data_IF_188061694629
#
_entry.id   IF_188061694629
#
_cell.length_a   1.000
_cell.length_b   1.000
_cell.length_c   1.000
_cell.angle_alpha   90.00
_cell.angle_beta   90.00
_cell.angle_gamma   90.00
#
_symmetry.space_group_name_H-M   'P 1'
#
loop_
_entity.id
_entity.type
_entity.pdbx_description
1 polymer ?
#
# COMPACT_ATOMS: atom_id res chain seq x y z
N UNK A 1 -11.10 -19.45 -2.40
CA UNK A 1 -11.53 -18.98 -1.16
C UNK A 1 -12.96 -18.33 -1.66
N UNK A 2 -13.68 -18.30 -0.21
CA UNK A 2 -14.87 -17.35 -0.01
C UNK A 2 -14.56 -16.64 0.95
N UNK A 3 -14.83 -15.51 0.73
CA UNK A 3 -15.35 -14.54 1.81
C UNK A 3 -16.82 -13.99 1.94
N UNK A 4 -17.52 -14.19 3.25
CA UNK A 4 -19.45 -13.76 3.59
C UNK A 4 -18.68 -12.59 4.31
N UNK A 5 -19.19 -11.88 4.59
CA UNK A 5 -19.53 -10.33 5.15
C UNK A 5 -20.97 -10.51 5.10
N UNK A 6 -21.58 -10.35 6.32
CA UNK A 6 -23.34 -10.03 6.78
C UNK A 6 -22.81 -8.59 7.90
N UNK A 7 -23.74 -7.63 7.69
CA UNK A 7 -24.00 -6.87 7.91
C UNK A 7 -25.22 -6.74 8.98
N UNK A 8 -25.04 -6.55 10.29
CA UNK A 8 -26.69 -6.59 10.60
C UNK A 8 -27.20 -5.09 11.85
N UNK A 9 -28.41 -5.17 11.42
CA UNK A 9 -29.01 -4.29 11.97
C UNK A 9 -30.26 -4.65 13.09
N UNK A 10 -30.28 -4.06 14.58
CA UNK A 10 -31.33 -4.15 15.30
C UNK A 10 -32.43 -3.16 15.00
N UNK A 11 -33.56 -3.40 14.96
CA UNK A 11 -35.26 -3.29 14.96
C UNK A 11 -35.92 -3.79 15.87
N UNK A 12 -36.37 -2.89 16.47
CA UNK A 12 -37.12 -2.93 18.45
C UNK A 12 -37.04 -4.15 18.66
N UNK A 13 -37.21 -5.50 18.30
CA UNK A 13 -36.95 -6.35 19.10
C UNK A 13 -35.94 -7.59 18.20
N UNK A 14 -35.74 -7.65 16.90
CA UNK A 14 -34.97 -8.25 16.44
C UNK A 14 -33.60 -8.15 15.59
N UNK A 15 -32.54 -8.64 15.14
CA UNK A 15 -31.57 -8.11 14.30
C UNK A 15 -32.01 -9.05 12.84
N UNK A 16 -31.51 -7.69 11.65
CA UNK A 16 -32.10 -8.63 10.31
C UNK A 16 -30.68 -8.31 9.71
N UNK A 17 -30.22 -9.07 8.74
CA UNK A 17 -29.59 -8.60 8.11
C UNK A 17 -29.40 -7.73 7.17
N UNK A 18 -28.54 -6.36 6.99
CA UNK A 18 -28.93 -5.31 6.66
C UNK A 18 -28.00 -5.03 5.22
N UNK A 19 -27.01 -5.79 4.99
CA UNK A 19 -26.13 -5.94 3.80
C UNK A 19 -25.43 -7.12 3.82
N UNK A 20 -25.86 -7.97 3.19
CA UNK A 20 -24.75 -9.51 2.52
C UNK A 20 -23.68 -9.37 1.46
N UNK A 21 -22.61 -9.56 1.37
CA UNK A 21 -21.47 -9.56 0.43
C UNK A 21 -20.73 -10.95 0.46
N UNK A 22 -20.75 -11.42 -0.72
CA UNK A 22 -20.42 -13.10 -0.57
C UNK A 22 -19.26 -12.80 -1.74
N UNK A 23 -17.75 -12.97 -1.79
CA UNK A 23 -16.91 -12.71 -2.28
C UNK A 23 -16.32 -14.81 -2.99
N UNK A 24 -16.62 -15.07 -4.00
CA UNK A 24 -15.80 -15.91 -4.77
C UNK A 24 -14.82 -15.78 -5.48
N UNK A 25 -13.65 -16.43 -4.99
CA UNK A 25 -12.55 -16.09 -5.70
C UNK A 25 -11.93 -17.61 -5.93
N UNK A 26 -11.41 -17.99 -7.09
CA UNK A 26 -11.05 -19.29 -7.33
C UNK A 26 -9.97 -19.02 -8.60
N UNK A 27 -9.34 -20.27 -8.79
CA UNK A 27 -8.14 -19.74 -10.02
C UNK A 27 -7.13 -21.15 -9.95
N UNK A 28 -6.41 -20.55 -11.07
CA UNK A 28 -5.13 -21.19 -10.99
C UNK A 28 -3.18 -20.84 -11.49
N UNK A 29 -2.65 -21.67 -11.22
CA UNK A 29 -1.35 -21.19 -11.99
C UNK A 29 -0.74 -21.96 -12.18
N UNK A 30 0.37 -21.82 -13.55
CA UNK A 30 1.13 -22.96 -14.22
C UNK A 30 2.47 -22.45 -14.31
N UNK A 31 3.51 -22.60 -14.04
CA UNK A 31 4.78 -21.86 -14.11
C UNK A 31 6.26 -23.15 -13.49
N UNK A 32 6.97 -23.18 -14.91
CA UNK A 32 8.15 -23.62 -14.51
C UNK A 32 9.43 -22.49 -14.97
N UNK A 33 10.28 -23.97 -14.04
CA UNK A 33 11.60 -22.41 -14.65
C UNK A 33 12.77 -23.71 -15.01
N UNK A 34 13.40 -22.70 -16.63
CA UNK A 34 14.45 -22.89 -16.74
C UNK A 34 15.90 -23.12 -16.47
N UNK A 35 16.82 -23.62 -15.98
CA UNK A 35 18.08 -23.28 -15.86
C UNK A 35 19.11 -23.74 -16.74
N UNK A 36 19.87 -22.92 -17.25
CA UNK A 36 20.43 -23.02 -18.40
C UNK A 36 21.92 -22.65 -18.27
N UNK A 37 22.86 -23.17 -17.17
CA UNK A 37 24.04 -23.13 -16.69
C UNK A 37 23.61 -22.24 -15.64
N UNK A 38 24.06 -21.05 -16.17
CA UNK A 38 23.88 -19.57 -14.65
C UNK A 38 22.88 -18.49 -15.31
N UNK A 39 21.81 -18.83 -15.68
CA UNK A 39 20.64 -18.85 -16.47
C UNK A 39 19.57 -19.30 -16.10
N UNK A 40 18.53 -18.18 -15.73
CA UNK A 40 17.76 -18.57 -15.10
C UNK A 40 16.01 -17.93 -15.96
N UNK A 41 15.68 -19.24 -16.48
CA UNK A 41 14.02 -17.84 -17.40
C UNK A 41 12.81 -19.00 -16.59
N UNK A 42 12.20 -18.04 -16.33
CA UNK A 42 10.90 -18.82 -15.74
C UNK A 42 9.94 -17.80 -16.22
N UNK A 43 8.58 -19.34 -16.57
CA UNK A 43 7.76 -18.80 -17.37
C UNK A 43 6.51 -19.21 -16.91
N UNK A 44 4.95 -18.98 -17.48
CA UNK A 44 3.81 -19.28 -16.67
C UNK A 44 2.82 -18.65 -17.35
N UNK A 45 1.65 -19.21 -17.01
CA UNK A 45 0.30 -18.72 -16.73
C UNK A 45 -0.21 -18.63 -15.74
N UNK A 46 -1.18 -17.63 -15.52
CA UNK A 46 -2.50 -18.02 -14.54
C UNK A 46 -3.65 -17.27 -14.57
N UNK A 47 -4.30 -17.92 -14.18
CA UNK A 47 -6.11 -17.86 -14.42
C UNK A 47 -6.70 -17.30 -12.61
N UNK A 48 -7.32 -15.82 -12.63
CA UNK A 48 -7.85 -15.74 -11.37
C UNK A 48 -9.27 -15.46 -11.82
N UNK A 49 -10.56 -16.10 -11.20
CA UNK A 49 -11.41 -15.40 -10.79
C UNK A 49 -11.95 -14.78 -9.84
N UNK A 50 -12.90 -13.64 -9.58
CA UNK A 50 -13.66 -13.17 -8.74
C UNK A 50 -15.42 -12.92 -8.88
N UNK A 51 -16.38 -13.63 -8.07
CA UNK A 51 -17.05 -13.46 -8.52
C UNK A 51 -18.23 -12.44 -6.95
N UNK A 52 -18.26 -11.28 -7.23
CA UNK A 52 -19.29 -10.91 -6.10
C UNK A 52 -20.40 -10.41 -6.23
N UNK A 53 -21.19 -11.53 -5.06
CA UNK A 53 -22.71 -11.15 -5.04
C UNK A 53 -23.45 -10.34 -3.90
N UNK A 54 -23.85 -9.28 -3.87
CA UNK A 54 -24.38 -8.28 -2.94
C UNK A 54 -25.54 -8.22 -2.70
N UNK A 55 -25.86 -8.22 -1.68
CA UNK A 55 -27.90 -7.67 -1.38
C UNK A 55 -27.92 -6.74 0.30
N UNK A 56 -28.68 -5.91 -0.26
CA UNK A 56 -28.68 -5.08 0.98
C UNK A 56 -30.28 -4.80 1.09
N UNK A 57 -30.98 -4.08 2.71
CA UNK A 57 -32.32 -4.17 2.77
C UNK A 57 -32.40 -3.22 3.88
N UNK A 58 -34.25 -2.52 3.38
CA UNK A 58 -34.15 -1.24 4.28
C UNK A 58 -34.56 -2.06 5.35
N UNK A 59 -35.48 -3.19 5.47
CA UNK A 59 -35.97 -3.65 6.59
C UNK A 59 -36.07 -5.05 5.99
N UNK A 60 -36.24 -6.03 7.30
CA UNK A 60 -36.96 -7.38 6.89
C UNK A 60 -37.08 -7.80 5.89
N UNK A 61 -36.45 -8.20 4.80
CA UNK A 61 -37.09 -8.92 3.15
C UNK A 61 -37.26 -7.81 2.56
N UNK A 62 -37.30 -6.53 2.50
CA UNK A 62 -37.12 -5.90 1.74
C UNK A 62 -35.96 -5.28 1.24
N UNK A 63 -35.59 -5.36 -0.60
CA UNK A 63 -34.16 -4.76 -0.90
C UNK A 63 -34.18 -3.65 -0.95
N UNK A 64 -33.36 -3.06 -0.88
CA UNK A 64 -32.76 -2.03 -1.47
C UNK A 64 -31.54 -1.69 -2.19
N UNK A 65 -31.35 -0.51 -2.68
CA UNK A 65 -29.76 -0.78 -3.41
C UNK A 65 -28.72 -0.65 -2.99
N UNK A 66 -27.84 -1.89 -2.74
CA UNK A 66 -26.27 -2.12 -2.13
C UNK A 66 -25.69 -1.02 -2.66
N UNK A 67 -24.61 -0.54 -2.17
CA UNK A 67 -23.20 0.47 -2.60
C UNK A 67 -22.59 0.20 -3.90
N UNK A 68 -22.29 -0.98 -4.25
CA UNK A 68 -22.30 -1.07 -5.47
C UNK A 68 -23.22 -2.23 -6.38
N UNK A 69 -22.83 -2.83 -7.19
CA UNK A 69 -23.28 -3.93 -7.90
C UNK A 69 -23.03 -5.36 -7.67
N UNK A 70 -23.52 -6.30 -8.45
CA UNK A 70 -22.51 -7.52 -8.41
C UNK A 70 -21.55 -7.56 -9.42
N UNK A 71 -20.51 -8.45 -9.69
CA UNK A 71 -19.51 -8.36 -10.97
C UNK A 71 -18.93 -9.92 -10.99
N UNK A 72 -18.44 -9.94 -12.09
CA UNK A 72 -17.74 -11.06 -11.98
C UNK A 72 -16.13 -10.49 -13.18
N UNK A 73 -15.21 -10.78 -12.57
CA UNK A 73 -13.78 -10.68 -13.14
C UNK A 73 -13.16 -11.49 -13.15
N UNK A 74 -12.68 -11.50 -14.41
CA UNK A 74 -11.73 -12.81 -14.99
C UNK A 74 -10.51 -12.40 -15.43
N UNK A 75 -9.49 -12.86 -15.02
CA UNK A 75 -7.88 -12.42 -15.88
C UNK A 75 -7.61 -13.53 -16.00
N UNK A 76 -6.48 -13.08 -17.23
CA UNK A 76 -5.51 -14.54 -17.94
C UNK A 76 -4.31 -13.64 -17.87
N UNK A 77 -3.41 -14.31 -17.46
CA UNK A 77 -1.79 -13.73 -17.22
C UNK A 77 -0.94 -15.24 -18.31
N UNK A 78 0.06 -14.23 -18.94
CA UNK A 78 1.31 -15.04 -19.37
C UNK A 78 1.87 -14.05 -18.82
N UNK A 79 3.52 -14.99 -18.19
CA UNK A 79 4.77 -14.43 -18.41
C UNK A 79 6.35 -14.90 -18.88
N UNK A 80 7.05 -14.02 -18.62
CA UNK A 80 8.28 -14.70 -18.99
C UNK A 80 9.08 -13.41 -18.78
N UNK A 81 10.22 -14.37 -17.63
CA UNK A 81 11.07 -13.36 -16.84
C UNK A 81 12.73 -14.32 -16.96
N UNK A 82 13.46 -13.36 -17.29
CA UNK A 82 14.78 -14.09 -17.29
C UNK A 82 15.71 -13.26 -16.24
N UNK A 83 16.87 -13.75 -16.00
CA UNK A 83 17.60 -13.55 -15.13
C UNK A 83 19.08 -14.22 -15.87
N UNK A 84 19.80 -12.89 -16.58
CA UNK A 84 21.22 -13.58 -16.84
C UNK A 84 22.07 -12.79 -15.96
N UNK A 85 23.32 -14.04 -15.72
CA UNK A 85 24.58 -13.47 -15.32
C UNK A 85 25.68 -13.06 -16.02
N UNK A 86 26.02 -11.90 -16.65
CA UNK A 86 27.01 -11.14 -17.67
C UNK A 86 27.94 -11.27 -17.18
N UNK A 87 29.41 -10.90 -18.02
CA UNK A 87 30.64 -10.72 -17.74
C UNK A 87 31.21 -10.91 -16.55
N UNK A 88 31.12 -12.39 -16.60
CA UNK A 88 31.44 -13.23 -15.52
C UNK A 88 30.99 -13.12 -14.18
N UNK A 89 29.47 -12.77 -14.24
CA UNK A 89 28.72 -12.48 -13.13
C UNK A 89 28.97 -11.06 -12.36
N UNK A 90 29.93 -9.88 -13.18
CA UNK A 90 29.74 -8.57 -12.88
C UNK A 90 28.49 -7.95 -13.43
N UNK A 91 27.41 -8.25 -14.34
CA UNK A 91 26.30 -8.01 -14.66
C UNK A 91 25.07 -9.01 -14.20
N UNK A 92 24.63 -8.42 -13.51
CA UNK A 92 23.02 -9.52 -13.27
C UNK A 92 21.68 -8.08 -13.86
N UNK A 93 21.78 -9.21 -15.12
CA UNK A 93 20.53 -8.31 -16.13
C UNK A 93 19.15 -9.44 -16.04
N UNK A 94 18.30 -8.67 -15.45
CA UNK A 94 16.50 -9.19 -15.29
C UNK A 94 16.06 -8.57 -15.95
N UNK A 95 15.18 -9.11 -17.22
CA UNK A 95 14.15 -9.02 -18.23
C UNK A 95 12.59 -9.87 -17.69
N UNK A 96 11.77 -8.97 -17.82
CA UNK A 96 10.27 -9.71 -17.47
C UNK A 96 9.30 -8.97 -18.27
N UNK A 97 8.50 -10.01 -18.57
CA UNK A 97 7.68 -9.59 -20.03
C UNK A 97 6.27 -10.30 -19.29
N UNK A 98 4.93 -9.53 -18.98
CA UNK A 98 4.19 -10.09 -18.65
C UNK A 98 2.71 -9.59 -19.85
N UNK A 99 1.75 -10.30 -20.35
CA UNK A 99 0.33 -9.57 -20.72
C UNK A 99 -0.70 -10.47 -19.72
N UNK A 100 -1.13 -9.65 -19.89
CA UNK A 100 -2.72 -9.75 -19.18
C UNK A 100 -3.99 -9.59 -20.04
N UNK A 101 -5.03 -10.42 -19.83
CA UNK A 101 -6.05 -10.39 -20.75
C UNK A 101 -7.24 -10.31 -19.86
N UNK A 102 -8.34 -9.41 -18.98
CA UNK A 102 -9.07 -9.13 -18.17
C UNK A 102 -10.79 -8.74 -18.87
N UNK A 103 -11.50 -9.58 -18.56
CA UNK A 103 -12.98 -9.51 -18.38
C UNK A 103 -13.69 -9.31 -17.08
N UNK A 104 -14.18 -8.04 -16.98
CA UNK A 104 -14.77 -7.42 -16.17
C UNK A 104 -16.46 -7.02 -16.94
N UNK A 105 -16.95 -7.94 -15.82
CA UNK A 105 -18.67 -8.14 -16.03
C UNK A 105 -19.55 -7.23 -15.16
N UNK A 106 -20.13 -6.30 -14.94
CA UNK A 106 -21.46 -5.94 -13.75
C UNK A 106 -21.94 -6.69 -14.38
N UNK A 107 -23.26 -7.33 -13.10
CA UNK A 107 -24.07 -8.05 -13.21
C UNK A 107 -25.26 -7.63 -12.57
N UNK A 108 -26.60 -7.59 -12.97
CA UNK A 108 -27.96 -6.89 -12.53
C UNK A 108 -28.33 -7.40 -11.07
N UNK A 109 -28.36 -5.97 -10.31
CA UNK A 109 -28.10 -6.64 -9.13
C UNK A 109 -29.19 -6.03 -8.36
N UNK A 110 -29.99 -6.83 -7.58
CA UNK A 110 -31.80 -6.40 -6.81
C UNK A 110 -30.98 -5.30 -6.07
N UNK A 111 -32.52 -4.27 -6.40
CA UNK A 111 -32.43 -2.98 -5.42
C UNK A 111 -31.54 -1.68 -6.35
N UNK A 112 -30.88 -2.28 -7.41
CA UNK A 112 -30.09 -0.52 -8.20
C UNK A 112 -30.52 -1.27 -9.58
N UNK A 113 -30.75 -0.04 -10.35
CA UNK A 113 -30.88 0.05 -11.61
C UNK A 113 -29.85 -0.02 -12.39
N UNK A 114 -28.77 -1.18 -12.45
CA UNK A 114 -27.99 -1.01 -13.53
C UNK A 114 -27.88 -1.90 -14.44
N UNK A 115 -27.52 -1.66 -15.65
CA UNK A 115 -27.44 -2.56 -16.78
C UNK A 115 -26.32 -3.55 -16.65
N UNK A 116 -26.69 -5.09 -17.39
CA UNK A 116 -25.43 -5.50 -17.45
C UNK A 116 -24.61 -5.21 -18.70
N UNK A 117 -23.18 -5.02 -18.27
CA UNK A 117 -22.11 -4.56 -19.28
C UNK A 117 -21.00 -5.45 -19.40
N UNK A 118 -19.99 -5.67 -19.85
CA UNK A 118 -18.99 -6.65 -20.48
C UNK A 118 -18.12 -5.66 -21.01
N UNK A 119 -16.82 -5.73 -20.62
CA UNK A 119 -15.68 -4.84 -20.82
C UNK A 119 -14.33 -5.50 -20.48
N UNK A 120 -13.68 -5.70 -21.98
CA UNK A 120 -12.26 -6.59 -21.69
C UNK A 120 -10.81 -5.47 -21.95
N UNK A 121 -10.02 -5.59 -21.03
CA UNK A 121 -8.91 -4.87 -21.23
C UNK A 121 -7.94 -5.76 -21.45
N UNK A 122 -6.53 -5.42 -21.99
CA UNK A 122 -5.42 -6.06 -22.73
C UNK A 122 -4.35 -4.91 -21.82
N UNK A 123 -3.23 -5.85 -21.17
CA UNK A 123 -2.54 -4.70 -20.75
C UNK A 123 -0.93 -5.65 -20.68
N UNK A 124 -0.07 -4.66 -21.54
CA UNK A 124 1.18 -5.54 -21.77
C UNK A 124 2.65 -4.86 -20.73
N UNK A 125 2.77 -5.42 -19.58
CA UNK A 125 4.02 -5.22 -18.79
C UNK A 125 5.33 -5.64 -19.00
N UNK A 126 6.16 -4.70 -19.51
CA UNK A 126 7.37 -5.01 -19.15
C UNK A 126 8.01 -4.66 -18.38
N UNK A 127 9.28 -5.46 -17.42
CA UNK A 127 10.21 -4.79 -16.93
C UNK A 127 11.76 -5.29 -17.30
N UNK A 128 12.60 -4.43 -16.86
CA UNK A 128 14.02 -4.62 -16.89
C UNK A 128 14.72 -4.04 -15.12
N UNK A 129 15.69 -4.89 -14.62
CA UNK A 129 16.69 -4.65 -13.86
C UNK A 129 17.96 -4.96 -14.54
N UNK A 130 18.86 -4.04 -14.10
CA UNK A 130 20.39 -4.31 -13.69
C UNK A 130 21.56 -3.92 -13.05
N UNK A 131 22.10 -5.21 -12.31
CA UNK A 131 22.53 -4.71 -11.17
C UNK A 131 24.28 -4.82 -11.79
N UNK A 132 25.22 -4.25 -11.46
CA UNK A 132 27.05 -4.26 -11.81
C UNK A 132 27.47 -4.04 -10.76
N UNK A 133 28.29 -5.28 -10.51
CA UNK A 133 28.90 -4.98 -9.52
C UNK A 133 30.42 -4.64 -9.70
N UNK A 134 30.80 -3.50 -8.99
CA UNK A 134 32.08 -3.03 -9.67
C UNK A 134 33.11 -3.57 -8.86
N UNK A 135 33.60 -3.69 -7.16
CA UNK A 135 34.43 -4.09 -6.64
C UNK A 135 34.37 -3.56 -4.85
N UNK A 136 34.69 -4.58 -4.51
CA UNK A 136 34.99 -4.92 -3.14
C UNK A 136 33.40 -4.63 -2.06
N UNK A 137 32.24 -5.10 -2.73
CA UNK A 137 31.15 -5.16 -2.40
C UNK A 137 30.46 -3.78 -2.97
N UNK A 138 30.81 -3.13 -3.74
CA UNK A 138 29.95 -2.05 -4.24
C UNK A 138 29.18 -2.44 -5.58
N UNK A 139 28.26 -2.14 -5.46
CA UNK A 139 27.19 -2.27 -6.97
C UNK A 139 26.16 -0.70 -7.17
N UNK A 140 26.29 -0.49 -8.65
CA UNK A 140 25.11 0.25 -8.85
C UNK A 140 24.06 -0.40 -9.77
N UNK A 141 22.92 -0.17 -9.53
CA UNK A 141 22.21 -1.13 -9.92
C UNK A 141 21.00 0.14 -10.65
N UNK A 142 19.80 -0.35 -11.35
CA UNK A 142 18.53 0.49 -12.09
C UNK A 142 17.88 -0.64 -12.48
N UNK A 143 16.28 -0.05 -12.29
CA UNK A 143 15.44 -0.67 -12.68
C UNK A 143 14.69 0.05 -13.06
N UNK A 144 13.95 -0.36 -14.75
CA UNK A 144 12.33 0.71 -14.88
C UNK A 144 11.02 -0.99 -15.20
N UNK A 145 10.03 -0.19 -14.47
CA UNK A 145 8.98 -1.55 -14.95
C UNK A 145 7.78 -0.58 -15.15
N UNK A 146 6.82 -1.44 -15.42
CA UNK A 146 5.14 -0.66 -15.83
C UNK A 146 4.40 -1.55 -14.80
N UNK A 147 3.22 -1.10 -14.31
CA UNK A 147 2.36 -1.74 -14.16
C UNK A 147 0.92 -1.39 -14.42
N UNK A 148 -0.34 -1.53 -14.25
CA UNK A 148 -1.73 -1.68 -14.45
C UNK A 148 -2.49 -1.66 -13.01
N UNK A 149 -3.76 -1.02 -12.43
CA UNK A 149 -4.21 -1.24 -11.71
C UNK A 149 -5.96 -0.84 -12.52
N UNK A 150 -6.92 -1.85 -12.20
CA UNK A 150 -8.29 -1.89 -12.64
C UNK A 150 -9.14 -1.27 -11.44
N UNK A 151 -10.22 -0.70 -12.45
CA UNK A 151 -11.14 -0.26 -11.90
C UNK A 151 -12.15 -1.22 -11.14
N UNK A 152 -12.48 -0.47 -10.20
CA UNK A 152 -13.55 -1.65 -9.22
C UNK A 152 -15.02 -1.10 -9.75
N UNK A 153 -16.06 -2.02 -8.81
CA UNK A 153 -17.49 -2.14 -9.53
C UNK A 153 -18.59 -0.61 -9.00
N UNK A 154 -17.44 -0.40 -7.74
CA UNK A 154 -17.80 0.73 -7.50
C UNK A 154 -17.83 1.84 -8.25
N UNK A 155 -16.32 1.94 -8.63
CA UNK A 155 -15.62 3.55 -9.13
C UNK A 155 -16.78 3.36 -10.81
N UNK A 156 -17.04 2.03 -11.48
CA UNK A 156 -17.90 1.91 -12.62
C UNK A 156 -19.41 1.92 -12.72
N UNK A 157 -20.37 1.71 -11.48
CA UNK A 157 -21.90 1.89 -11.64
C UNK A 157 -21.99 1.70 -10.05
N UNK A 158 -21.23 2.22 -8.84
CA UNK A 158 -21.68 2.55 -7.67
C UNK A 158 -22.74 3.89 -7.83
N UNK A 159 -23.68 3.51 -6.45
CA UNK A 159 -25.10 4.37 -6.65
C UNK A 159 -25.12 4.12 -5.14
N UNK A 160 -25.04 5.26 -4.57
CA UNK A 160 -24.75 5.40 -3.15
C UNK A 160 -25.01 7.07 -2.47
N UNK A 161 -26.23 7.17 -1.60
CA UNK A 161 -26.50 8.47 -0.82
C UNK A 161 -25.59 8.18 0.47
N UNK A 162 -25.05 9.05 0.48
CA UNK A 162 -24.11 9.69 1.91
C UNK A 162 -23.82 10.75 2.28
N UNK A 163 -24.66 11.16 3.82
CA UNK A 163 -24.83 12.64 4.07
C UNK A 163 -24.78 13.24 3.33
N UNK A 164 -26.18 13.21 2.60
CA UNK A 164 -26.08 14.20 1.54
C UNK A 164 -25.64 14.43 -0.01
N UNK A 165 -24.72 13.95 0.28
CA UNK A 165 -24.02 13.43 -1.31
C UNK A 165 -24.23 12.39 -2.19
N UNK A 166 -24.64 12.82 -3.31
CA UNK A 166 -24.92 11.06 -4.23
C UNK A 166 -23.84 10.63 -4.74
N UNK A 167 -23.67 9.76 -4.98
CA UNK A 167 -22.18 8.77 -5.59
C UNK A 167 -22.58 8.43 -6.53
N UNK A 168 -22.35 8.66 -7.75
CA UNK A 168 -22.34 7.99 -9.48
C UNK A 168 -21.50 7.44 -10.10
N UNK A 169 -21.31 5.99 -10.07
CA UNK A 169 -20.06 5.79 -10.70
C UNK A 169 -20.22 6.26 -12.26
N UNK A 170 -19.09 5.64 -12.44
CA UNK A 170 -18.45 6.59 -14.08
C UNK A 170 -18.30 4.72 -15.29
N UNK A 171 -18.66 4.54 -15.88
CA UNK A 171 -18.96 3.10 -16.85
C UNK A 171 -17.54 3.04 -17.52
N UNK A 172 -17.26 4.95 -17.79
CA UNK A 172 -16.57 4.92 -18.88
C UNK A 172 -14.80 5.00 -18.18
N UNK A 173 -14.71 4.61 -17.25
CA UNK A 173 -13.48 5.08 -16.50
C UNK A 173 -12.33 3.69 -17.03
N UNK A 174 -10.72 3.64 -17.64
CA UNK A 174 -10.34 3.09 -17.92
C UNK A 174 -9.38 2.62 -16.87
N UNK A 175 -8.48 1.37 -17.15
CA UNK A 175 -7.26 1.22 -15.80
C UNK A 175 -6.55 2.48 -15.90
N UNK A 176 -5.57 2.58 -14.55
CA UNK A 176 -4.82 3.60 -14.06
C UNK A 176 -3.20 2.78 -14.30
N UNK A 177 -2.75 3.27 -14.70
CA UNK A 177 -1.01 2.65 -15.52
C UNK A 177 0.48 3.35 -14.86
N UNK A 178 0.98 2.52 -14.39
CA UNK A 178 2.07 3.15 -13.59
C UNK A 178 3.49 3.12 -14.75
N UNK A 179 4.50 3.40 -14.08
CA UNK A 179 5.53 3.55 -14.32
C UNK A 179 6.64 4.21 -13.91
N UNK A 180 7.53 2.95 -13.17
CA UNK A 180 8.37 3.98 -12.52
C UNK A 180 9.92 3.30 -12.64
N UNK A 181 10.59 4.22 -12.84
CA UNK A 181 12.20 4.65 -12.82
C UNK A 181 13.10 4.20 -11.05
N UNK A 182 14.18 2.97 -11.23
CA UNK A 182 14.69 3.49 -9.73
C UNK A 182 16.25 3.30 -10.25
N UNK A 183 16.90 4.07 -9.87
CA UNK A 183 18.45 3.89 -9.81
C UNK A 183 19.02 3.98 -8.53
N UNK A 184 20.24 3.22 -8.10
CA UNK A 184 21.04 3.53 -6.85
C UNK A 184 22.05 2.86 -6.86
N UNK A 185 22.76 2.58 -5.65
CA UNK A 185 24.36 1.97 -4.98
C UNK A 185 24.00 1.06 -4.57
N UNK A 186 24.66 0.39 -4.05
CA UNK A 186 24.76 -0.45 -2.70
C UNK A 186 26.23 -0.89 -2.32
N UNK A 187 26.11 -1.31 -1.06
CA UNK A 187 27.80 -1.25 -0.71
C UNK A 187 26.91 -2.38 0.73
N UNK A 188 28.09 -3.75 0.29
CA UNK A 188 27.55 -4.80 1.54
C UNK A 188 29.06 -5.20 1.33
N UNK A 189 29.48 -5.54 2.91
CA UNK A 189 30.77 -6.30 3.20
C UNK A 189 29.97 -7.19 4.21
N UNK A 190 29.31 -8.42 4.12
CA UNK A 190 29.25 -9.29 5.73
C UNK A 190 30.34 -9.52 6.21
N UNK A 191 31.25 -9.41 5.83
CA UNK A 191 32.74 -10.20 6.43
C UNK A 191 33.11 -8.60 7.90
N UNK A 192 32.64 -7.47 7.17
CA UNK A 192 32.96 -6.10 8.14
C UNK A 192 31.37 -6.38 8.53
N UNK A 193 30.25 -6.51 8.64
CA UNK A 193 29.30 -6.52 9.00
C UNK A 193 28.37 -4.88 8.51
N UNK A 194 28.54 -4.65 7.27
CA UNK A 194 28.50 -3.72 6.80
C UNK A 194 27.37 -3.53 5.81
N UNK A 195 26.31 -3.11 5.93
CA UNK A 195 25.17 -3.11 4.72
C UNK A 195 24.68 -1.44 4.09
N UNK A 196 24.69 -0.71 3.41
CA UNK A 196 24.45 0.41 2.86
C UNK A 196 23.74 0.03 1.29
N UNK A 197 22.64 0.79 1.13
CA UNK A 197 21.76 0.81 0.18
C UNK A 197 21.22 2.07 -0.12
N UNK A 198 21.41 2.88 -1.20
CA UNK A 198 20.66 3.92 -1.44
C UNK A 198 20.19 3.94 -2.70
N UNK A 199 18.65 4.62 -3.01
CA UNK A 199 17.95 4.11 -4.15
C UNK A 199 16.84 5.68 -4.25
N UNK A 200 17.05 6.39 -5.47
CA UNK A 200 16.25 7.12 -6.24
C UNK A 200 15.28 6.24 -6.79
N UNK A 201 13.56 7.28 -6.70
CA UNK A 201 12.68 6.48 -7.43
C UNK A 201 11.66 7.90 -7.98
N UNK A 202 11.23 7.24 -9.29
CA UNK A 202 10.61 8.52 -9.87
C UNK A 202 9.57 7.26 -10.70
N UNK A 203 7.95 7.84 -10.11
CA UNK A 203 6.81 6.92 -10.63
C UNK A 203 6.03 7.88 -11.86
N UNK A 204 5.75 7.60 -12.48
CA UNK A 204 4.23 8.27 -13.31
C UNK A 204 3.58 7.64 -13.46
N UNK A 205 2.31 7.80 -13.11
CA UNK A 205 0.97 7.87 -12.72
C UNK A 205 0.16 8.33 -13.82
N UNK A 206 -0.50 7.45 -15.18
CA UNK A 206 -1.28 7.96 -15.93
C UNK A 206 -2.55 7.43 -15.85
N UNK A 207 -4.02 8.02 -16.47
CA UNK A 207 -5.25 7.70 -16.00
C UNK A 207 -5.59 7.40 -14.57
N UNK A 208 -4.90 8.01 -13.82
CA UNK A 208 -5.27 7.80 -11.95
C UNK A 208 -7.24 8.02 -12.19
N UNK A 209 -7.46 7.50 -10.97
CA UNK A 209 -9.07 7.05 -10.19
C UNK A 209 -8.65 8.34 -9.51
N UNK A 210 -9.36 9.65 -10.14
CA UNK A 210 -9.88 10.33 -9.07
C UNK A 210 -11.57 10.70 -8.60
N UNK A 211 -11.88 11.54 -7.25
CA UNK A 211 -13.21 12.09 -7.35
C UNK A 211 -13.67 13.28 -8.10
N UNK A 212 -14.43 14.02 -8.67
CA UNK A 212 -15.25 14.67 -8.45
C UNK A 212 -16.28 14.90 -8.11
N UNK A 213 -16.94 16.40 -7.53
CA UNK A 213 -17.89 16.40 -6.68
C UNK A 213 -18.21 17.96 -7.10
N UNK A 214 -19.66 17.81 -7.25
CA UNK A 214 -20.47 18.87 -8.08
C UNK A 214 -21.82 19.11 -7.14
N UNK A 215 -22.38 20.23 -7.15
CA UNK A 215 -23.53 20.72 -6.91
C UNK A 215 -24.19 20.67 -7.79
N UNK A 216 -25.92 19.99 -7.73
CA UNK A 216 -26.41 20.77 -9.29
C UNK A 216 -27.32 21.91 -8.42
N UNK A 217 -27.46 22.80 -9.30
CA UNK A 217 -27.66 24.39 -8.90
C UNK A 217 -29.22 24.45 -8.89
N UNK A 218 -29.95 23.42 -9.55
CA UNK A 218 -31.35 23.39 -9.60
C UNK A 218 -32.13 22.89 -8.32
N UNK A 219 -31.61 21.51 -7.91
CA UNK A 219 -31.85 21.33 -6.64
C UNK A 219 -31.12 21.27 -5.33
N UNK A 220 -30.31 21.57 -5.08
CA UNK A 220 -29.34 21.51 -4.61
C UNK A 220 -28.65 20.46 -3.99
N UNK A 221 -28.80 19.40 -4.60
CA UNK A 221 -28.45 17.70 -4.26
C UNK A 221 -26.63 18.13 -4.62
N UNK A 222 -26.04 17.10 -3.91
CA UNK A 222 -24.54 17.31 -4.03
C UNK A 222 -24.18 15.62 -4.82
N UNK A 223 -23.47 15.81 -5.71
CA UNK A 223 -22.65 14.87 -6.77
C UNK A 223 -21.52 14.59 -6.06
N UNK A 224 -21.48 12.79 -6.59
CA UNK A 224 -19.46 12.58 -6.02
C UNK A 224 -19.34 11.33 -7.74
N UNK A 225 -18.95 11.69 -8.54
CA UNK A 225 -18.49 10.90 -9.48
C UNK A 225 -17.16 10.55 -9.69
N UNK A 226 -16.65 9.87 -10.35
CA UNK A 226 -14.77 8.88 -10.85
C UNK A 226 -14.42 9.74 -12.08
N UNK A 227 -13.19 9.98 -12.46
CA UNK A 227 -12.77 10.14 -13.49
C UNK A 227 -11.29 10.18 -13.97
N UNK A 228 -10.88 9.09 -14.94
CA UNK A 228 -9.75 9.17 -15.12
C UNK A 228 -8.77 10.90 -14.84
N UNK A 229 -7.96 11.25 -14.46
CA UNK A 229 -7.37 12.25 -14.00
C UNK A 229 -6.26 12.15 -15.40
N UNK A 230 -5.80 13.32 -15.16
CA UNK A 230 -4.74 13.57 -16.26
C UNK A 230 -3.31 12.71 -16.01
N UNK A 231 -2.70 12.83 -14.65
CA UNK A 231 -1.60 12.51 -14.52
C UNK A 231 -1.14 12.58 -12.69
N UNK A 232 -0.43 11.99 -12.43
CA UNK A 232 0.19 12.30 -11.19
C UNK A 232 1.89 11.45 -10.96
N UNK A 233 2.75 12.04 -10.50
CA UNK A 233 3.79 11.90 -10.17
C UNK A 233 4.13 11.70 -9.06
N UNK A 234 5.33 10.92 -8.47
CA UNK A 234 5.57 10.94 -7.36
C UNK A 234 7.24 10.62 -7.83
N UNK A 235 7.92 11.25 -6.54
CA UNK A 235 9.28 10.62 -6.70
C UNK A 235 10.31 10.73 -5.06
N UNK A 236 11.14 10.11 -4.65
CA UNK A 236 11.77 10.29 -3.92
C UNK A 236 13.54 9.44 -3.59
N UNK A 237 13.77 8.89 -2.23
CA UNK A 237 14.96 8.69 -2.39
C UNK A 237 14.54 7.38 -0.65
N UNK A 238 15.18 6.61 -0.93
CA UNK A 238 14.99 5.87 -0.14
C UNK A 238 16.77 4.91 -0.11
N UNK A 239 16.60 4.86 1.68
CA UNK A 239 18.21 4.57 2.35
C UNK A 239 18.15 3.39 2.95
N UNK A 240 18.81 2.58 3.47
CA UNK A 240 19.03 1.41 4.41
C UNK A 240 20.06 1.47 4.73
N UNK A 241 20.52 1.39 5.56
CA UNK A 241 21.78 1.45 6.23
C UNK A 241 21.88 0.30 7.49
N UNK A 242 22.72 -0.65 7.43
CA UNK A 242 23.38 -1.73 9.01
C UNK A 242 24.65 -2.04 9.18
N UNK A 243 24.82 -1.75 10.18
CA UNK A 243 26.33 -2.15 10.66
C UNK A 243 25.75 -3.19 12.20
N UNK A 244 27.07 -3.83 12.21
CA UNK A 244 27.11 -5.27 12.97
C UNK A 244 28.52 -5.23 13.94
N UNK A 245 28.37 -4.70 15.24
CA UNK A 245 29.41 -4.22 15.74
C UNK A 245 30.02 -5.59 16.40
N UNK A 246 28.82 -6.59 16.75
CA UNK A 246 29.95 -8.02 16.82
C UNK A 246 30.59 -8.29 15.52
N UNK A 247 30.92 -8.18 14.81
CA UNK A 247 31.89 -9.24 13.59
C UNK A 247 32.95 -7.63 13.58
N UNK A 248 32.79 -6.44 14.25
CA UNK A 248 34.02 -5.45 14.77
C UNK A 248 34.77 -6.42 15.79
N UNK A 249 34.34 -7.10 16.78
CA UNK A 249 34.94 -7.21 17.98
C UNK A 249 35.46 -8.91 17.91
N UNK A 250 35.09 -9.75 16.88
CA UNK A 250 34.86 -11.11 16.59
C UNK A 250 34.19 -11.85 18.31
N UNK A 251 32.90 -11.07 18.59
CA UNK A 251 32.45 -11.44 20.08
C UNK A 251 31.29 -12.60 19.26
N UNK A 252 30.62 -13.25 20.82
CA UNK A 252 29.69 -14.16 20.95
C UNK A 252 28.39 -13.55 20.45
N UNK A 253 28.34 -12.23 20.47
CA UNK A 253 27.09 -11.77 20.13
C UNK A 253 27.18 -11.05 18.70
N UNK A 254 25.72 -10.69 18.29
CA UNK A 254 26.20 -9.74 16.99
C UNK A 254 25.18 -8.46 17.86
N UNK A 255 25.96 -7.37 17.77
CA UNK A 255 24.72 -6.06 18.22
C UNK A 255 24.99 -4.78 16.62
N UNK A 256 24.09 -5.28 16.13
CA UNK A 256 23.45 -4.49 14.77
C UNK A 256 22.68 -3.28 15.05
N UNK A 257 23.21 -1.90 14.62
CA UNK A 257 22.75 -0.87 14.50
C UNK A 257 22.20 -0.99 12.77
N UNK A 258 20.85 -0.62 12.66
CA UNK A 258 20.20 -0.35 11.56
C UNK A 258 18.92 0.57 11.27
N UNK A 259 18.62 0.85 9.65
CA UNK A 259 17.82 1.89 9.97
C UNK A 259 17.46 2.39 8.39
N UNK A 260 16.32 2.82 7.85
CA UNK A 260 15.76 2.87 6.60
C UNK A 260 15.19 4.09 6.80
N UNK A 261 15.05 4.70 5.78
CA UNK A 261 14.45 6.04 5.74
C UNK A 261 14.40 5.93 4.32
N UNK A 262 12.54 6.17 3.88
CA UNK A 262 12.22 7.11 2.61
C UNK A 262 11.58 8.63 2.87
N UNK A 263 12.42 9.25 2.01
CA UNK A 263 12.19 10.74 1.56
C UNK A 263 11.53 11.09 0.35
N UNK A 264 10.37 11.22 0.18
CA UNK A 264 9.29 12.07 -0.57
C UNK A 264 10.25 13.37 -1.00
N UNK A 265 10.69 13.56 -2.57
CA UNK A 265 10.45 15.09 -3.39
C UNK A 265 9.47 15.75 -4.25
N UNK A 266 8.79 14.71 -4.41
CA UNK A 266 7.56 14.86 -5.59
C UNK A 266 6.83 13.78 -5.16
N UNK A 267 5.73 14.93 -4.39
CA UNK A 267 4.03 14.01 -5.11
C UNK A 267 2.51 14.76 -5.38
N UNK A 268 2.64 14.53 -6.41
CA UNK A 268 1.28 15.34 -7.11
C UNK A 268 0.62 14.93 -7.82
N UNK A 269 -0.86 15.11 -7.73
CA UNK A 269 -1.55 14.99 -9.20
C UNK A 269 -2.15 15.91 -9.86
N UNK A 270 -2.28 15.63 -11.21
CA UNK A 270 -2.84 16.79 -12.30
C UNK A 270 -4.80 16.93 -12.07
N UNK A 271 -5.29 17.86 -11.91
CA UNK A 271 -7.01 17.78 -12.22
C UNK A 271 -6.88 19.26 -13.18
N UNK A 272 -7.61 18.90 -13.99
CA UNK A 272 -7.32 20.02 -15.21
C UNK A 272 -6.04 20.98 -15.58
N UNK A 273 -5.82 20.29 -15.73
CA UNK A 273 -4.12 20.44 -16.32
C UNK A 273 -3.10 21.15 -15.53
N UNK A 274 -3.82 21.21 -13.80
CA UNK A 274 -3.36 22.17 -12.80
C UNK A 274 -2.29 20.53 -11.93
N UNK A 275 -1.39 20.79 -11.81
CA UNK A 275 -0.21 20.07 -10.76
C UNK A 275 -0.85 20.80 -9.18
N UNK A 276 -1.61 19.82 -8.25
CA UNK A 276 -1.95 19.80 -6.88
C UNK A 276 -0.48 18.98 -6.26
N UNK A 277 -0.42 19.04 -5.31
CA UNK A 277 0.04 18.35 -4.20
C UNK A 277 -0.43 17.33 -3.81
N UNK A 278 -0.17 15.90 -3.80
CA UNK A 278 -1.17 14.25 -3.32
C UNK A 278 -1.41 15.01 -1.57
N UNK A 279 -2.90 14.91 -1.16
CA UNK A 279 -2.75 14.83 0.25
C UNK A 279 -2.52 13.82 1.11
N UNK A 280 -2.53 13.63 1.99
CA UNK A 280 -2.13 12.78 3.31
C UNK A 280 -0.88 11.72 2.92
N UNK A 281 -0.01 11.74 2.10
CA UNK A 281 1.45 11.70 2.10
C UNK A 281 2.33 12.10 3.31
N UNK A 282 2.88 11.74 3.90
CA UNK A 282 4.21 11.93 4.95
C UNK A 282 4.94 11.97 3.70
N UNK A 283 5.43 13.25 3.99
CA UNK A 283 7.05 13.78 3.17
C UNK A 283 8.24 12.13 3.49
N UNK A 284 8.41 12.49 4.90
CA UNK A 284 9.78 11.11 6.11
C UNK A 284 9.05 10.35 6.03
N UNK A 285 9.42 8.88 6.49
CA UNK A 285 9.44 7.88 6.83
C UNK A 285 10.49 7.30 7.32
N UNK A 286 10.42 6.88 8.70
CA UNK A 286 12.17 6.25 9.25
C UNK A 286 11.74 5.18 9.97
N UNK A 287 12.49 3.96 9.97
CA UNK A 287 12.74 2.92 10.74
C UNK A 287 14.04 2.44 11.61
N UNK A 288 14.36 3.14 12.49
CA UNK A 288 15.72 2.29 12.99
C UNK A 288 15.67 1.62 14.55
N UNK A 289 16.92 1.33 14.74
CA UNK A 289 16.52 0.18 15.62
C UNK A 289 17.95 -0.20 15.91
N UNK A 290 18.21 -0.94 17.59
CA UNK A 290 19.22 -1.72 17.97
C UNK A 290 18.95 -3.10 17.72
N UNK A 291 19.59 -3.88 17.22
CA UNK A 291 19.19 -5.31 17.97
C UNK A 291 20.69 -6.28 18.02
N UNK A 292 20.22 -6.55 19.64
CA UNK A 292 21.23 -7.56 19.93
C UNK A 292 20.87 -9.00 20.16
N UNK A 293 21.82 -9.82 19.94
CA UNK A 293 21.35 -11.51 19.48
C UNK A 293 22.87 -12.05 20.20
N UNK A 294 22.51 -12.94 21.11
CA UNK A 294 23.56 -13.56 22.31
C UNK A 294 23.67 -14.84 21.81
N UNK A 295 24.68 -15.46 21.33
CA UNK A 295 24.92 -17.01 20.89
C UNK A 295 24.56 -18.07 21.72
N UNK A 296 24.17 -18.18 23.32
CA UNK A 296 23.22 -18.57 23.92
C UNK A 296 21.51 -18.68 24.07
N UNK A 297 21.36 -17.27 22.92
CA UNK A 297 20.23 -17.44 22.60
C UNK A 297 19.19 -16.03 23.45
N UNK A 298 19.96 -15.52 24.02
CA UNK A 298 19.18 -14.12 24.57
C UNK A 298 19.45 -13.01 23.81
N UNK A 299 18.06 -12.04 23.45
CA UNK A 299 18.03 -11.23 22.61
C UNK A 299 17.29 -10.15 23.04
N UNK A 300 17.47 -8.92 22.51
CA UNK A 300 16.73 -7.81 22.74
C UNK A 300 17.02 -6.84 21.91
N UNK A 301 16.15 -5.87 21.58
CA UNK A 301 16.05 -5.05 20.08
C UNK A 301 15.04 -4.06 20.60
N UNK A 302 15.57 -2.46 20.30
CA UNK A 302 15.06 -1.67 20.48
C UNK A 302 15.26 -1.15 19.15
N UNK A 303 14.10 -0.95 18.60
CA UNK A 303 12.81 -0.55 17.12
C UNK A 303 12.38 1.22 17.73
N UNK A 304 12.76 2.18 17.03
CA UNK A 304 12.19 3.32 15.93
C UNK A 304 11.80 3.30 15.50
N UNK A 305 10.10 4.17 15.60
CA UNK A 305 9.65 4.77 14.13
C UNK A 305 9.19 5.89 14.36
N UNK A 306 10.07 6.70 13.36
CA UNK A 306 9.54 8.22 12.84
C UNK A 306 8.89 8.03 11.65
N UNK A 307 7.55 9.00 11.60
CA UNK A 307 6.79 9.80 10.50
C UNK A 307 6.31 10.70 10.66
N UNK A 308 7.04 11.64 9.16
CA UNK A 308 7.06 12.92 9.09
C UNK A 308 5.44 13.30 9.39
N UNK A 309 5.29 14.83 9.21
CA UNK A 309 3.80 15.30 8.81
C UNK A 309 3.57 15.26 7.44
N UNK A 310 2.11 15.24 7.44
CA UNK A 310 1.60 15.51 6.44
C UNK A 310 0.29 16.24 6.27
N UNK A 311 -0.07 16.79 5.05
CA UNK A 311 -1.23 17.43 4.81
C UNK A 311 -2.37 16.82 4.24
N UNK A 312 -3.85 16.90 5.05
CA UNK A 312 -5.31 16.16 5.05
C UNK A 312 -5.95 16.67 5.22
N UNK A 313 -7.35 16.58 4.91
CA UNK A 313 -8.23 17.11 5.03
C UNK A 313 -8.97 17.26 6.65
N UNK A 314 -9.27 18.10 6.95
CA UNK A 314 -9.89 18.15 8.53
C UNK A 314 -10.98 17.10 8.48
N UNK A 315 -11.03 15.96 8.60
CA UNK A 315 -12.31 15.72 9.41
C UNK A 315 -12.93 15.65 10.13
N UNK A 316 -12.40 15.87 11.51
CA UNK A 316 -12.97 16.47 12.57
C UNK A 316 -13.79 17.91 13.20
N UNK A 317 -13.57 18.35 11.96
CA UNK A 317 -14.17 19.79 11.81
C UNK A 317 -13.16 21.20 12.47
N UNK A 318 -13.35 22.03 12.11
CA UNK A 318 -12.98 23.71 12.39
C UNK A 318 -12.98 23.79 14.17
N UNK A 319 -14.18 23.56 14.50
CA UNK A 319 -14.79 23.36 15.87
C UNK A 319 -13.46 23.35 17.00
N UNK A 320 -12.72 22.51 16.61
CA UNK A 320 -11.53 21.49 17.68
C UNK A 320 -10.25 22.20 17.75
N UNK A 321 -9.71 22.65 16.18
CA UNK A 321 -8.77 22.54 15.53
C UNK A 321 -8.39 23.95 14.33
N UNK A 322 -7.86 24.55 14.52
CA UNK A 322 -7.11 25.76 13.08
C UNK A 322 -7.04 24.54 12.24
N UNK A 323 -7.32 25.49 10.91
CA UNK A 323 -6.88 24.43 9.50
C UNK A 323 -5.57 25.01 9.06
N UNK A 324 -5.15 24.94 8.16
CA UNK A 324 -3.67 24.99 7.73
C UNK A 324 -4.14 27.05 6.74
N UNK A 325 -5.89 26.81 6.15
CA UNK A 325 -5.88 28.24 5.81
C UNK A 325 -6.45 29.10 6.68
N UNK A 326 -6.44 28.76 8.37
CA UNK A 326 -6.58 29.59 9.55
C UNK A 326 -5.53 30.04 9.58
N UNK A 327 -4.13 29.60 9.08
CA UNK A 327 -2.48 29.96 9.51
C UNK A 327 -2.25 30.60 8.28
N UNK A 328 -2.75 30.69 6.87
CA UNK A 328 -2.00 31.19 5.69
C UNK A 328 -3.07 32.32 5.27
N UNK A 329 -2.61 33.15 4.80
CA UNK A 329 -3.48 33.90 3.89
C UNK A 329 -3.84 33.47 2.54
N UNK A 330 -4.97 33.89 1.67
CA UNK A 330 -5.11 33.59 0.57
C UNK A 330 -4.82 33.72 -0.84
N UNK A 331 -3.61 34.66 -0.54
CA UNK A 331 -2.70 34.78 -1.64
C UNK A 331 -1.51 34.32 -1.05
N UNK A 332 -1.28 32.72 -0.12
CA UNK A 332 0.10 32.17 0.25
C UNK A 332 0.25 31.32 -0.50
N UNK A 333 1.26 31.19 -1.19
CA UNK A 333 1.93 29.86 -1.77
C UNK A 333 0.97 28.26 -0.86
N UNK A 334 0.26 27.20 -1.18
CA UNK A 334 -0.10 26.21 -0.31
C UNK A 334 -1.81 26.55 0.13
N UNK A 335 -2.23 27.86 -0.18
CA UNK A 335 -3.57 27.79 0.54
C UNK A 335 -4.57 27.49 -0.94
N UNK A 336 -5.54 26.69 0.28
CA UNK A 336 -6.03 25.36 -0.39
C UNK A 336 -7.41 25.87 -0.10
N UNK A 337 -8.76 25.89 -1.28
CA UNK A 337 -10.04 26.08 -0.95
C UNK A 337 -10.61 25.09 -0.34
N UNK A 338 -10.01 24.24 -0.20
CA UNK A 338 -10.64 22.91 1.50
C UNK A 338 -9.78 23.68 2.68
N UNK A 339 -10.51 22.85 3.43
CA UNK A 339 -10.13 23.10 4.91
C UNK A 339 -9.05 22.05 4.97
N UNK A 340 -7.92 22.36 5.23
CA UNK A 340 -6.54 21.45 5.27
C UNK A 340 -5.83 21.26 6.49
N UNK A 341 -5.65 20.48 7.04
CA UNK A 341 -4.65 20.58 8.65
C UNK A 341 -3.22 19.61 8.05
N UNK A 342 -2.58 20.41 9.00
CA UNK A 342 -1.02 19.56 9.00
C UNK A 342 -1.56 18.59 10.20
N UNK A 343 -1.47 17.26 9.76
CA UNK A 343 -1.60 16.28 10.57
C UNK A 343 -0.12 15.88 11.26
N UNK A 344 -0.09 15.84 12.53
CA UNK A 344 1.87 15.85 13.66
C UNK A 344 2.68 14.62 12.89
N UNK A 345 3.50 14.86 13.34
CA UNK A 345 4.60 14.04 13.08
C UNK A 345 4.92 13.27 14.34
N UNK A 346 5.21 12.21 14.17
CA UNK A 346 5.40 11.50 16.10
C UNK A 346 6.87 10.71 15.83
N UNK A 347 6.97 9.90 16.69
CA UNK A 347 7.99 8.85 17.16
C UNK A 347 7.87 8.32 18.06
N UNK A 348 8.00 7.11 17.93
CA UNK A 348 7.66 5.71 18.49
C UNK A 348 8.51 4.67 18.62
N UNK A 349 9.13 4.41 20.08
CA UNK A 349 9.92 3.45 20.49
C UNK A 349 9.35 2.21 20.71
N UNK A 350 9.96 1.09 20.58
CA UNK A 350 8.99 -0.58 21.06
C UNK A 350 10.29 -0.98 21.37
N UNK A 351 10.21 -1.89 22.84
CA UNK A 351 11.05 -2.56 23.30
C UNK A 351 10.82 -4.24 23.29
N UNK A 352 11.76 -5.16 22.75
CA UNK A 352 11.48 -6.17 22.92
C UNK A 352 12.82 -7.00 23.65
N UNK A 353 12.83 -8.39 24.12
CA UNK A 353 13.69 -9.21 24.95
C UNK A 353 13.06 -10.58 25.07
N UNK A 354 14.24 -11.43 24.83
CA UNK A 354 13.61 -12.86 25.06
C UNK A 354 15.33 -13.81 25.58
N UNK A 355 14.52 -14.57 26.46
CA UNK A 355 15.69 -15.47 27.30
C UNK A 355 15.33 -16.65 27.39
N UNK A 356 15.81 -17.57 26.74
CA UNK A 356 16.01 -18.66 27.43
C UNK A 356 16.19 -19.48 28.55
N UNK A 357 15.56 -19.88 29.30
CA UNK A 357 15.23 -20.28 31.03
C UNK A 357 15.97 -21.40 31.20
N UNK A 358 15.52 -22.60 30.08
CA UNK A 358 15.79 -23.48 30.57
C UNK A 358 15.75 -24.35 29.20
N UNK A 359 16.29 -25.35 28.48
CA UNK A 359 16.54 -26.74 27.41
C UNK A 359 14.53 -26.25 27.04
N UNK A 360 14.22 -26.02 25.77
CA UNK A 360 13.53 -25.79 25.53
C UNK A 360 12.02 -24.99 26.11
N UNK A 361 12.86 -23.89 27.50
CA UNK A 361 11.68 -23.02 27.35
C UNK A 361 12.30 -21.58 26.96
N UNK A 362 11.76 -20.45 26.69
CA UNK A 362 11.78 -19.08 26.76
C UNK A 362 10.75 -18.48 27.08
N UNK A 363 10.92 -17.30 27.52
CA UNK A 363 10.30 -15.91 28.18
C UNK A 363 10.84 -14.80 27.48
N UNK A 364 9.89 -14.01 26.70
CA UNK A 364 9.90 -12.76 26.06
C UNK A 364 9.04 -11.60 26.72
N UNK A 365 9.14 -10.74 26.33
CA UNK A 365 8.59 -9.23 27.06
C UNK A 365 8.85 -8.58 25.27
N UNK A 366 7.60 -7.95 25.58
CA UNK A 366 7.20 -6.64 25.15
C UNK A 366 6.99 -5.25 25.23
N UNK A 367 6.99 -4.49 25.06
CA UNK A 367 6.89 -2.72 25.98
C UNK A 367 6.87 -2.16 24.50
N UNK A 368 5.39 -2.00 23.68
CA UNK A 368 5.19 -1.22 22.82
C UNK A 368 4.55 -0.02 23.27
N UNK A 369 5.19 1.35 22.51
CA UNK A 369 4.97 3.11 22.81
C UNK A 369 5.93 2.89 23.88
N UNK A 370 7.25 2.38 23.90
CA UNK A 370 7.93 2.54 25.38
C UNK A 370 8.18 4.01 26.23
N UNK A 371 7.94 5.34 25.52
CA UNK A 371 7.59 6.58 25.69
C UNK A 371 6.55 6.88 26.39
N UNK A 372 5.42 6.26 25.94
CA UNK A 372 4.00 6.46 25.92
C UNK A 372 3.83 7.59 25.11
N UNK A 373 3.83 7.98 23.95
CA UNK A 373 3.39 9.01 22.92
C UNK A 373 2.00 8.81 22.51
N UNK A 374 1.79 10.41 22.57
CA UNK A 374 0.02 10.34 22.07
C UNK A 374 0.60 10.47 20.96
N UNK A 375 0.22 9.60 20.04
CA UNK A 375 -0.02 9.90 18.65
C UNK A 375 -1.12 9.28 18.09
N UNK A 376 -1.40 9.69 16.24
CA UNK A 376 -2.68 9.27 15.77
C UNK A 376 -2.02 8.96 14.73
N UNK A 377 -2.50 7.94 13.86
CA UNK A 377 -1.98 7.41 12.04
C UNK A 377 -3.11 8.37 11.35
N UNK A 378 -3.98 8.29 11.98
CA UNK A 378 -5.82 8.15 10.87
C UNK A 378 -6.06 9.79 11.85
N UNK A 379 -6.56 10.78 11.06
CA UNK A 379 -6.94 11.63 12.35
C UNK A 379 -8.98 11.49 12.94
N UNK A 380 -8.41 11.89 14.16
CA UNK A 380 -9.74 11.34 14.90
C UNK A 380 -9.35 9.86 15.52
N UNK A 381 -8.22 8.97 14.89
CA UNK A 381 -8.23 7.78 15.83
C UNK A 381 -6.41 7.30 16.61
N UNK A 382 -7.03 7.88 18.08
CA UNK A 382 -5.62 8.01 19.02
C UNK A 382 -5.32 6.12 18.35
N UNK A 383 -3.93 6.19 18.57
CA UNK A 383 -3.37 4.91 18.55
C UNK A 383 -3.18 4.82 20.21
N UNK A 384 -2.79 3.39 20.83
CA UNK A 384 -2.89 2.73 22.16
C UNK A 384 -1.61 3.72 22.88
N UNK A 385 -1.76 3.90 23.75
CA UNK A 385 -0.63 4.05 24.86
C UNK A 385 0.41 2.92 24.87
N UNK A 386 1.33 3.18 25.93
CA UNK A 386 2.66 1.90 25.92
C UNK A 386 1.93 1.22 26.91
N UNK A 387 2.11 -0.34 26.21
CA UNK A 387 1.59 -1.58 26.86
C UNK A 387 2.69 -2.62 27.17
N UNK A 388 2.10 -3.94 27.47
CA UNK A 388 3.09 -4.75 27.62
C UNK A 388 2.94 -6.03 27.53
N UNK A 389 3.39 -6.91 26.79
CA UNK A 389 3.01 -8.08 26.48
C UNK A 389 4.50 -9.33 26.96
N UNK A 390 3.81 -10.16 27.76
CA UNK A 390 4.85 -11.49 28.16
C UNK A 390 4.29 -12.65 27.56
N UNK A 391 5.18 -13.41 27.07
CA UNK A 391 5.26 -14.35 26.39
C UNK A 391 6.43 -15.62 27.05
N UNK A 392 5.75 -16.86 27.16
CA UNK A 392 6.15 -17.91 27.44
C UNK A 392 6.18 -18.90 26.62
N UNK A 393 7.26 -19.34 26.00
CA UNK A 393 7.24 -20.45 24.65
C UNK A 393 7.67 -21.81 25.58
N UNK A 394 7.35 -23.12 24.80
CA UNK A 394 8.27 -24.12 25.03
C UNK A 394 7.86 -24.91 23.85
N UNK A 395 8.92 -25.90 23.77
CA UNK A 395 9.09 -26.25 21.95
C UNK A 395 9.70 -28.27 22.61
N UNK A 396 8.68 -28.87 22.11
CA UNK A 396 8.63 -30.24 22.41
C UNK A 396 9.50 -31.43 21.46
#
# INVERSE_FOLDING_TARGET
>A
STAKTDTYTADTDTAYVYSGNELNTYGFTAHDNLILGKQRIAFGFDNNNEVSEITSFKARGEIKAPYQPRFRNTAWGIFLQSNLKLFKEKLDLSVGLRYDYIDFKLRKTPGLENEEKSESYNTFNPNIGAKYNIYGGMAVHASFGTAFSMTDAYQKAGEFLYSGTLTVGNPDLDPEKSRTLDAGLTFSRPELGVNFDFTYFYTWNDDLIVEEAWTDEESGQKYKTFKNADKAKKSGMEIMASYDFGRLFDSDFALKLYGNLTWMFTYQDQTKGVWNKTLSVRKQNANFGLDFLHQKGFSARLNGRFAGHRIEKNFIGDKYRPTLNDLLSESQPGYLTDKLIKHPQFMVFDFSASCPLIKNVSVGLNINNLFDENYTEKDGYNMPGRNFQVRAAMTF
#
